data_IF_176078573348
#
_entry.id   IF_176078573348
#
_cell.length_a   1.000
_cell.length_b   1.000
_cell.length_c   1.000
_cell.angle_alpha   90.00
_cell.angle_beta   90.00
_cell.angle_gamma   90.00
#
_symmetry.space_group_name_H-M   'P 1'
#
loop_
_entity.id
_entity.type
_entity.pdbx_description
1 polymer ?
#
# COMPACT_ATOMS: atom_id res chain seq x y z
N UNK A 1 -35.38 60.59 -8.50
CA UNK A 1 -34.64 59.83 -9.85
C UNK A 1 -32.64 60.51 -9.59
N UNK A 2 -32.83 61.68 -9.73
CA UNK A 2 -31.19 61.79 -9.68
C UNK A 2 -30.58 61.21 -8.59
N UNK A 3 -30.99 61.05 -6.87
CA UNK A 3 -30.23 59.97 -6.70
C UNK A 3 -29.90 58.51 -6.65
N UNK A 4 -30.92 58.36 -7.29
CA UNK A 4 -30.88 56.39 -7.36
C UNK A 4 -29.48 56.40 -8.72
N UNK A 5 -30.00 57.05 -9.13
CA UNK A 5 -28.75 56.86 -10.85
C UNK A 5 -27.20 57.37 -10.35
N UNK A 6 -27.15 57.85 -8.85
CA UNK A 6 -25.99 57.96 -8.64
C UNK A 6 -25.09 56.88 -7.45
N UNK A 7 -25.97 56.62 -7.17
CA UNK A 7 -26.00 54.99 -6.26
C UNK A 7 -25.92 54.18 -7.39
N UNK A 8 -26.51 53.64 -8.44
CA UNK A 8 -26.32 52.86 -9.49
C UNK A 8 -24.88 53.08 -9.95
N UNK A 9 -24.50 54.29 -10.30
CA UNK A 9 -23.09 54.46 -10.82
C UNK A 9 -22.31 53.89 -10.03
N UNK A 10 -21.94 54.20 -9.00
CA UNK A 10 -20.93 54.04 -7.30
C UNK A 10 -21.39 52.37 -7.84
N UNK A 11 -22.40 51.54 -7.49
CA UNK A 11 -22.10 50.12 -7.16
C UNK A 11 -21.75 49.40 -8.68
N UNK A 12 -21.74 49.98 -9.81
CA UNK A 12 -20.93 49.58 -11.26
C UNK A 12 -19.59 49.87 -11.45
N UNK A 13 -18.78 51.19 -10.79
CA UNK A 13 -17.69 51.23 -10.27
C UNK A 13 -17.32 50.25 -9.05
N UNK A 14 -17.85 49.86 -8.25
CA UNK A 14 -17.37 48.90 -7.62
C UNK A 14 -17.54 47.40 -8.13
N UNK A 15 -18.41 47.49 -8.65
CA UNK A 15 -18.40 45.60 -9.67
C UNK A 15 -16.77 45.78 -10.51
N UNK A 16 -16.93 46.72 -10.76
CA UNK A 16 -16.03 46.63 -12.20
C UNK A 16 -14.40 46.92 -11.55
N UNK A 17 -14.42 47.58 -10.06
CA UNK A 17 -13.75 47.58 -9.12
C UNK A 17 -12.83 45.93 -9.07
N UNK A 18 -14.29 45.47 -8.15
CA UNK A 18 -14.05 43.65 -7.80
C UNK A 18 -13.78 43.01 -9.26
N UNK A 19 -14.23 43.01 -10.18
CA UNK A 19 -13.99 42.04 -11.84
C UNK A 19 -12.52 42.62 -11.95
N UNK A 20 -11.93 43.79 -11.91
CA UNK A 20 -10.60 43.59 -12.22
C UNK A 20 -9.62 43.36 -11.13
N UNK A 21 -9.73 43.55 -9.71
CA UNK A 21 -8.99 42.68 -8.46
C UNK A 21 -9.07 41.40 -8.71
N UNK A 22 -9.69 40.56 -9.21
CA UNK A 22 -10.03 39.19 -9.73
C UNK A 22 -9.43 38.44 -10.79
N UNK A 23 -9.34 39.90 -12.03
CA UNK A 23 -8.33 39.04 -12.97
C UNK A 23 -6.94 39.84 -12.63
N UNK A 24 -7.04 40.52 -12.11
CA UNK A 24 -5.42 41.04 -11.69
C UNK A 24 -4.79 39.80 -10.66
N UNK A 25 -5.71 39.33 -9.93
CA UNK A 25 -5.22 37.92 -8.87
C UNK A 25 -5.27 36.61 -9.48
N UNK A 26 -6.23 36.50 -10.82
CA UNK A 26 -6.24 35.51 -11.51
C UNK A 26 -4.63 34.99 -12.05
N UNK A 27 -4.12 35.48 -12.23
CA UNK A 27 -2.40 35.14 -13.09
C UNK A 27 -1.74 34.46 -11.27
N UNK A 28 -1.82 35.30 -10.22
CA UNK A 28 -1.21 34.22 -9.12
C UNK A 28 -2.13 33.55 -8.43
N UNK A 29 -3.08 32.65 -9.14
CA UNK A 29 -3.29 31.24 -8.88
C UNK A 29 -2.14 30.62 -9.55
N UNK A 30 -1.47 29.93 -8.72
CA UNK A 30 -0.20 28.96 -8.93
C UNK A 30 -0.45 28.85 -10.45
N UNK A 31 0.34 29.04 -11.39
CA UNK A 31 1.09 27.90 -12.20
C UNK A 31 1.51 26.78 -11.47
N UNK A 32 0.97 25.80 -11.48
CA UNK A 32 1.70 24.72 -11.24
C UNK A 32 3.02 24.62 -12.07
N UNK A 33 4.02 24.94 -11.46
CA UNK A 33 5.40 24.73 -12.62
C UNK A 33 5.16 23.31 -12.63
N UNK A 34 5.44 22.83 -13.82
CA UNK A 34 5.73 21.58 -14.20
C UNK A 34 6.69 21.06 -13.33
N UNK A 35 6.28 19.81 -12.33
CA UNK A 35 6.77 19.10 -11.69
C UNK A 35 8.48 19.08 -12.35
N UNK A 36 9.60 19.44 -11.92
CA UNK A 36 10.72 18.99 -12.10
C UNK A 36 10.63 17.66 -11.84
N UNK A 37 11.65 16.61 -13.14
CA UNK A 37 11.82 15.40 -12.91
C UNK A 37 12.64 15.22 -11.54
N UNK A 38 12.19 14.48 -10.57
CA UNK A 38 13.04 13.97 -9.30
C UNK A 38 13.38 12.60 -9.10
N UNK A 39 14.57 12.70 -9.87
CA UNK A 39 15.33 11.04 -9.49
C UNK A 39 16.59 11.42 -8.41
N UNK A 40 17.94 10.37 -8.98
CA UNK A 40 18.55 10.10 -7.71
C UNK A 40 19.74 11.31 -7.60
N UNK A 41 20.19 11.74 -8.91
CA UNK A 41 20.65 13.17 -8.26
C UNK A 41 20.14 14.35 -7.44
N UNK A 42 19.06 14.58 -7.73
CA UNK A 42 18.42 15.29 -6.78
C UNK A 42 17.93 14.98 -5.54
N UNK A 43 17.98 13.56 -4.85
CA UNK A 43 17.54 13.35 -3.65
C UNK A 43 18.79 13.29 -3.36
N UNK A 44 20.07 13.07 -4.27
CA UNK A 44 21.27 12.96 -3.22
C UNK A 44 21.76 14.49 -3.23
N UNK A 45 21.47 15.52 -3.85
CA UNK A 45 21.74 16.82 -3.39
C UNK A 45 21.37 17.22 -2.62
N UNK A 46 19.87 16.90 -2.23
CA UNK A 46 19.39 17.35 -0.77
C UNK A 46 19.39 16.05 0.55
N UNK A 47 19.91 14.99 0.15
CA UNK A 47 20.84 13.95 0.86
C UNK A 47 18.89 13.86 1.77
N UNK A 48 17.71 13.79 1.02
CA UNK A 48 17.07 13.15 1.71
C UNK A 48 15.81 12.25 0.62
N UNK A 49 15.63 10.84 0.99
CA UNK A 49 14.77 10.06 0.49
C UNK A 49 13.54 9.83 1.38
N UNK A 50 12.72 10.05 0.43
CA UNK A 50 10.68 10.13 1.26
C UNK A 50 10.56 9.45 0.72
N UNK A 51 9.86 8.75 1.60
CA UNK A 51 9.12 7.34 1.56
C UNK A 51 7.79 7.46 2.17
N UNK A 52 6.94 6.68 1.63
CA UNK A 52 5.53 6.97 2.45
C UNK A 52 5.34 5.62 2.43
N UNK A 53 4.44 4.50 3.78
CA UNK A 53 4.46 3.40 4.03
C UNK A 53 3.31 3.31 4.76
N UNK A 54 2.59 2.35 4.72
CA UNK A 54 1.28 1.90 6.08
C UNK A 54 1.97 1.65 7.07
N UNK A 55 1.34 1.55 8.01
CA UNK A 55 1.19 0.97 9.76
C UNK A 55 0.46 -0.48 9.47
N UNK A 56 1.03 -1.01 9.76
CA UNK A 56 0.88 -2.84 10.10
C UNK A 56 1.92 -3.27 10.69
N UNK A 57 1.27 -4.50 11.35
CA UNK A 57 2.15 -5.71 11.78
C UNK A 57 3.72 -5.88 11.47
N UNK A 58 3.73 -6.19 10.51
CA UNK A 58 4.80 -6.10 9.99
C UNK A 58 5.88 -5.30 9.00
N UNK A 59 5.50 -4.46 8.67
CA UNK A 59 5.49 -3.16 8.06
C UNK A 59 6.72 -1.83 8.53
N UNK A 60 5.39 -1.37 9.36
CA UNK A 60 5.98 -0.23 10.02
C UNK A 60 4.99 -0.23 11.26
N UNK A 61 5.47 -0.32 12.78
CA UNK A 61 4.37 -0.31 13.70
C UNK A 61 5.58 0.17 15.21
N UNK A 62 4.75 0.70 15.90
CA UNK A 62 5.29 1.37 17.13
C UNK A 62 5.25 0.48 18.32
N UNK A 63 6.31 -0.07 18.79
CA UNK A 63 6.20 -0.96 20.27
C UNK A 63 6.82 -0.23 21.23
N UNK A 64 6.66 0.25 22.49
CA UNK A 64 6.34 1.61 23.24
C UNK A 64 6.97 3.31 22.70
N UNK A 65 8.05 3.06 22.77
CA UNK A 65 8.47 4.38 22.09
C UNK A 65 9.81 3.88 20.80
N UNK A 66 9.51 2.76 20.68
CA UNK A 66 10.42 2.39 19.62
C UNK A 66 9.48 2.14 18.45
N UNK A 67 10.10 2.50 17.08
CA UNK A 67 9.21 1.91 15.69
C UNK A 67 10.38 0.75 15.04
N UNK A 68 9.78 -0.31 15.08
CA UNK A 68 9.93 -1.64 14.29
C UNK A 68 9.06 -1.85 13.01
N UNK A 69 9.59 -2.18 12.35
CA UNK A 69 8.89 -3.18 11.44
C UNK A 69 9.99 -3.48 9.81
N UNK A 70 9.82 -4.42 8.88
CA UNK A 70 10.34 -4.55 7.83
C UNK A 70 11.06 -3.80 6.97
N UNK A 71 9.44 -3.10 6.61
CA UNK A 71 9.69 -1.71 5.50
C UNK A 71 10.47 -1.23 6.43
N UNK A 72 10.26 -0.46 7.48
CA UNK A 72 11.18 0.29 8.36
C UNK A 72 12.81 0.22 8.73
N UNK A 73 12.64 -0.89 8.81
CA UNK A 73 13.94 -1.54 9.62
C UNK A 73 15.14 -1.48 7.98
N UNK A 74 14.11 -1.86 6.72
CA UNK A 74 15.05 -1.80 5.14
C UNK A 74 14.99 -0.39 4.93
N UNK A 75 14.61 0.45 4.91
CA UNK A 75 14.42 1.79 5.03
C UNK A 75 16.18 2.24 5.63
N UNK A 76 15.72 1.98 6.68
CA UNK A 76 17.03 2.54 7.53
C UNK A 76 18.76 1.91 7.56
N UNK A 77 18.25 0.71 7.21
CA UNK A 77 19.23 -0.26 6.39
C UNK A 77 19.71 0.48 5.19
N UNK A 78 19.27 1.04 4.08
CA UNK A 78 19.47 1.40 3.02
C UNK A 78 19.89 2.93 3.37
N UNK A 79 19.23 4.19 4.23
CA UNK A 79 19.59 5.18 4.69
C UNK A 79 21.29 4.77 5.22
N UNK A 80 21.98 4.15 6.17
CA UNK A 80 22.83 4.12 6.62
C UNK A 80 24.13 3.82 5.75
N UNK A 81 23.65 2.83 4.29
CA UNK A 81 24.48 2.06 3.02
C UNK A 81 24.67 4.08 1.99
N UNK A 82 23.81 4.49 2.00
CA UNK A 82 23.52 5.30 0.94
C UNK A 82 24.25 6.94 1.39
N UNK A 83 23.85 7.03 2.79
CA UNK A 83 24.20 8.32 3.46
C UNK A 83 22.93 9.25 3.32
N UNK A 84 22.07 8.71 2.91
CA UNK A 84 20.91 9.47 2.67
C UNK A 84 20.05 9.77 3.97
N UNK A 85 19.36 10.74 4.57
CA UNK A 85 18.37 10.73 5.59
C UNK A 85 16.76 10.01 4.89
N UNK A 86 16.47 8.84 5.70
CA UNK A 86 15.20 8.86 4.93
C UNK A 86 14.16 9.42 5.93
N UNK A 87 12.94 10.00 5.33
CA UNK A 87 11.89 10.76 6.04
C UNK A 87 10.72 9.92 5.47
N UNK A 88 9.84 9.10 6.06
CA UNK A 88 9.12 7.91 6.40
C UNK A 88 8.08 9.07 6.58
N UNK A 89 6.28 8.72 6.29
CA UNK A 89 5.25 9.63 6.04
C UNK A 89 4.56 8.05 6.17
N UNK A 90 3.10 8.12 6.83
CA UNK A 90 2.08 6.70 6.97
C UNK A 90 0.86 7.39 6.15
N UNK A 91 0.58 6.29 5.09
CA UNK A 91 -0.89 6.78 4.26
C UNK A 91 -1.21 5.16 4.30
N UNK A 92 -2.68 5.30 4.64
CA UNK A 92 -3.30 3.63 5.13
C UNK A 92 -3.80 3.45 3.74
N UNK A 93 -3.93 3.72 3.05
CA UNK A 93 -4.64 3.93 1.61
C UNK A 93 -3.75 3.51 0.20
N UNK A 94 -3.28 2.38 -0.11
CA UNK A 94 -2.26 2.80 -1.41
C UNK A 94 -2.73 3.91 -2.43
N UNK A 95 -3.93 3.98 -2.58
CA UNK A 95 -4.19 5.27 -3.92
C UNK A 95 -3.64 6.25 -3.36
N UNK A 96 -3.71 6.88 -2.15
CA UNK A 96 -2.96 7.89 -1.77
C UNK A 96 -1.94 8.07 -1.96
N UNK A 97 -0.90 7.07 -1.60
CA UNK A 97 0.14 6.06 -1.76
C UNK A 97 0.78 6.74 -3.18
N UNK A 98 0.06 6.29 -4.36
CA UNK A 98 0.33 6.42 -5.59
C UNK A 98 0.05 7.83 -5.84
N UNK A 99 -0.92 9.10 -5.00
CA UNK A 99 -1.32 10.33 -5.41
C UNK A 99 -0.07 10.97 -4.87
N UNK A 100 0.37 10.55 -3.80
CA UNK A 100 1.90 11.72 -2.89
C UNK A 100 3.07 11.45 -4.43
N UNK A 101 3.13 9.92 -4.78
CA UNK A 101 4.02 9.70 -5.82
C UNK A 101 4.57 10.29 -6.41
N UNK A 102 2.83 10.76 -7.41
CA UNK A 102 2.36 11.10 -8.56
C UNK A 102 2.86 12.61 -8.42
N UNK A 103 2.50 13.10 -7.32
CA UNK A 103 2.67 14.71 -6.60
C UNK A 103 3.92 15.28 -6.51
N UNK A 104 5.00 14.24 -6.29
CA UNK A 104 6.37 14.17 -6.21
C UNK A 104 6.54 14.53 -4.43
N UNK A 105 5.57 14.09 -3.25
CA UNK A 105 5.40 14.10 -2.30
C UNK A 105 6.61 13.47 -1.27
N UNK A 106 6.34 12.35 -2.11
CA UNK A 106 7.42 10.94 -1.58
C UNK A 106 8.15 10.38 -3.12
N UNK A 107 9.35 9.63 -3.24
CA UNK A 107 10.20 9.49 -4.46
C UNK A 107 10.01 7.99 -4.29
N UNK A 108 9.74 7.34 -2.96
CA UNK A 108 8.95 6.01 -3.47
C UNK A 108 7.90 5.43 -2.02
N UNK A 109 7.25 4.39 -2.79
CA UNK A 109 6.26 3.38 -2.13
C UNK A 109 6.85 2.22 -1.46
N UNK A 110 7.19 2.25 0.01
CA UNK A 110 7.88 1.21 0.74
C UNK A 110 6.50 0.44 1.48
N UNK A 111 6.13 -0.39 0.29
CA UNK A 111 4.87 -1.37 1.00
C UNK A 111 4.85 -3.11 0.24
N UNK A 112 4.53 -3.65 0.46
CA UNK A 112 4.58 -5.21 -0.29
C UNK A 112 3.32 -5.06 -1.23
N UNK A 113 4.47 -4.46 -2.87
CA UNK A 113 3.31 -4.41 -4.05
C UNK A 113 3.25 -5.05 -4.84
N UNK A 114 2.30 -6.03 -5.18
CA UNK A 114 2.44 -6.80 -6.47
C UNK A 114 3.11 -6.40 -7.58
N UNK A 115 3.57 -6.82 -8.23
CA UNK A 115 4.40 -6.31 -9.72
C UNK A 115 3.03 -7.23 -10.65
N UNK A 116 2.22 -6.38 -11.17
CA UNK A 116 1.49 -6.52 -12.27
C UNK A 116 2.24 -5.78 -13.49
N UNK A 117 1.59 -6.20 -14.78
CA UNK A 117 1.77 -5.45 -15.75
C UNK A 117 0.81 -4.04 -15.59
N UNK A 118 -0.41 -4.02 -15.58
CA UNK A 118 -0.73 -2.53 -15.14
C UNK A 118 -0.37 -1.64 -14.41
N UNK A 119 -0.08 -2.04 -13.11
CA UNK A 119 0.89 -1.39 -12.32
C UNK A 119 2.47 -0.65 -13.18
N UNK A 120 3.18 -1.72 -13.68
CA UNK A 120 4.22 -1.33 -14.10
C UNK A 120 3.94 -0.53 -15.93
N UNK A 121 3.07 -0.41 -16.39
CA UNK A 121 3.09 0.75 -17.65
C UNK A 121 3.13 1.65 -17.36
N UNK A 122 3.19 1.97 -16.06
CA UNK A 122 3.14 3.74 -14.84
C UNK A 122 3.79 3.94 -14.03
N UNK A 123 4.47 2.55 -13.30
CA UNK A 123 5.11 2.83 -12.55
C UNK A 123 6.89 2.08 -12.86
N UNK A 124 7.64 2.35 -12.23
CA UNK A 124 8.76 1.57 -12.30
C UNK A 124 9.11 0.48 -10.62
N UNK A 125 9.78 -0.45 -10.65
CA UNK A 125 9.45 -1.43 -9.48
C UNK A 125 11.28 -1.57 -9.29
N UNK A 126 11.42 -2.02 -8.22
CA UNK A 126 12.60 -2.26 -7.45
C UNK A 126 12.93 -4.20 -7.85
N UNK A 127 13.47 -4.44 -7.72
CA UNK A 127 13.97 -5.88 -8.00
C UNK A 127 13.27 -6.29 -6.61
N UNK A 128 12.65 -7.72 -7.10
CA UNK A 128 11.59 -8.47 -6.04
C UNK A 128 12.11 -8.39 -4.34
N UNK A 129 11.56 -7.97 -3.35
CA UNK A 129 11.74 -7.68 -2.00
C UNK A 129 11.64 -9.11 -1.30
N UNK A 130 10.14 -9.22 -1.75
CA UNK A 130 9.47 -10.27 -1.01
C UNK A 130 8.37 -11.24 -1.91
N UNK A 131 8.17 -12.35 -1.66
CA UNK A 131 7.71 -13.72 -2.25
C UNK A 131 6.28 -14.03 -1.04
N UNK A 132 5.02 -13.21 -1.73
CA UNK A 132 4.25 -13.45 -1.15
C UNK A 132 3.37 -14.50 -2.21
N UNK A 133 1.99 -14.29 -0.71
CA UNK A 133 0.51 -15.05 -1.66
C UNK A 133 -0.32 -14.76 -0.65
N UNK A 134 -1.62 -14.61 -1.55
CA UNK A 134 -2.74 -14.81 -0.89
C UNK A 134 -3.51 -16.23 -0.20
N UNK A 135 -3.76 -15.96 0.85
CA UNK A 135 -3.67 -17.38 1.64
C UNK A 135 -6.06 -16.98 2.16
N UNK A 136 -6.51 -18.55 1.96
CA UNK A 136 -7.90 -18.66 3.01
C UNK A 136 -7.75 -18.51 4.14
N UNK A 137 -7.94 -17.66 4.75
CA UNK A 137 -8.16 -18.13 6.00
C UNK A 137 -9.76 -18.31 6.70
N UNK A 138 -10.00 -19.31 7.38
CA UNK A 138 -10.93 -20.27 7.90
C UNK A 138 -10.29 -19.99 9.20
N UNK A 139 -11.69 -20.77 10.16
CA UNK A 139 -11.60 -21.34 11.26
C UNK A 139 -10.77 -23.02 10.82
N UNK A 140 -9.94 -23.74 12.11
CA UNK A 140 -9.71 -25.26 12.46
C UNK A 140 -11.29 -26.18 12.43
N UNK A 141 -10.53 -27.37 12.56
CA UNK A 141 -11.95 -27.84 12.44
C UNK A 141 -12.39 -27.69 14.15
N UNK A 142 -11.28 -27.73 14.82
CA UNK A 142 -11.97 -27.70 16.70
C UNK A 142 -12.29 -26.26 16.86
N UNK A 143 -12.20 -25.18 16.45
CA UNK A 143 -12.92 -23.84 16.51
C UNK A 143 -14.18 -24.04 15.63
N UNK A 144 -14.36 -24.64 14.49
CA UNK A 144 -15.41 -24.56 14.12
C UNK A 144 -16.44 -26.18 13.73
N UNK A 145 -16.93 -26.38 15.25
CA UNK A 145 -17.60 -27.43 15.50
C UNK A 145 -17.55 -28.65 14.52
N UNK A 146 -16.09 -29.06 14.45
CA UNK A 146 -15.96 -29.77 13.43
C UNK A 146 -16.17 -30.17 12.05
N UNK A 147 -16.46 -28.58 11.38
CA UNK A 147 -16.46 -28.56 10.44
C UNK A 147 -14.46 -28.72 9.53
N UNK A 148 -14.59 -28.98 8.36
CA UNK A 148 -12.97 -29.44 8.34
C UNK A 148 -12.74 -28.14 7.85
N UNK A 149 -12.07 -27.64 7.47
CA UNK A 149 -11.41 -26.90 6.18
C UNK A 149 -11.05 -27.02 5.16
N UNK A 150 -11.92 -26.41 4.13
CA UNK A 150 -11.30 -26.19 2.82
C UNK A 150 -10.27 -25.93 2.36
N UNK A 151 -10.06 -26.98 1.80
CA UNK A 151 -8.26 -27.32 1.26
C UNK A 151 -7.90 -27.43 -0.54
N UNK A 152 -9.51 -27.36 -0.77
CA UNK A 152 -9.09 -26.79 -2.42
C UNK A 152 -9.87 -26.03 -3.20
N UNK A 153 -9.69 -25.57 -3.51
CA UNK A 153 -10.18 -23.70 -4.11
C UNK A 153 -11.52 -24.00 -4.76
N UNK A 154 -11.41 -25.06 -5.56
CA UNK A 154 -12.59 -25.50 -6.25
C UNK A 154 -13.92 -25.56 -5.36
N UNK A 155 -14.05 -25.65 -4.24
CA UNK A 155 -14.91 -25.81 -2.78
C UNK A 155 -15.52 -24.19 -2.32
N UNK A 156 -14.46 -23.08 -2.72
CA UNK A 156 -15.30 -21.96 -2.80
C UNK A 156 -16.42 -21.31 -3.56
N UNK A 157 -17.06 -22.29 -4.35
CA UNK A 157 -18.59 -21.83 -4.73
C UNK A 157 -19.88 -21.71 -3.63
N UNK A 158 -20.57 -20.87 -4.05
CA UNK A 158 -21.40 -20.40 -2.85
C UNK A 158 -21.03 -19.49 -1.65
N UNK A 159 -19.76 -19.59 -1.34
CA UNK A 159 -19.23 -19.12 -0.30
C UNK A 159 -19.11 -17.21 0.06
N UNK A 160 -19.16 -17.14 0.98
CA UNK A 160 -18.53 -15.59 1.14
C UNK A 160 -17.00 -15.42 1.75
N UNK A 161 -16.58 -15.09 0.94
CA UNK A 161 -15.50 -14.46 0.97
C UNK A 161 -15.17 -13.03 1.44
N UNK A 162 -14.66 -12.56 2.54
CA UNK A 162 -14.17 -11.29 3.14
C UNK A 162 -12.50 -10.82 2.35
N UNK A 163 -12.22 -9.96 1.72
CA UNK A 163 -11.00 -9.30 1.76
C UNK A 163 -10.69 -7.62 1.77
N UNK A 164 -9.78 -6.75 1.83
CA UNK A 164 -9.51 -5.17 1.64
C UNK A 164 -9.78 -5.04 0.67
N UNK A 165 -10.83 -3.69 0.13
CA UNK A 165 -10.44 -2.76 -0.65
C UNK A 165 -9.11 -3.38 -1.35
N UNK A 166 -9.24 -2.91 -2.81
CA UNK A 166 -8.25 -3.53 -3.53
C UNK A 166 -7.38 -4.56 -3.62
N UNK A 167 -7.78 -5.27 -2.78
CA UNK A 167 -6.61 -6.64 -2.23
C UNK A 167 -6.09 -7.49 -4.09
N UNK A 168 -4.96 -7.88 -3.67
CA UNK A 168 -4.65 -8.39 -5.25
C UNK A 168 -5.43 -9.37 -5.48
N UNK A 169 -5.97 -10.62 -4.31
CA UNK A 169 -6.78 -11.66 -4.30
C UNK A 169 -7.36 -11.41 -5.37
N UNK A 170 -8.31 -9.76 -5.63
CA UNK A 170 -9.75 -9.77 -6.14
C UNK A 170 -9.81 -10.70 -7.68
N UNK A 171 -8.67 -10.22 -9.00
CA UNK A 171 -8.68 -10.93 -9.91
C UNK A 171 -8.74 -12.36 -9.31
N UNK A 172 -7.76 -13.24 -8.93
CA UNK A 172 -7.75 -14.93 -9.13
C UNK A 172 -9.26 -15.25 -8.48
N UNK A 173 -9.87 -14.37 -7.72
CA UNK A 173 -11.17 -14.70 -7.29
C UNK A 173 -11.98 -14.82 -8.18
N UNK A 174 -12.33 -14.02 -8.79
CA UNK A 174 -13.24 -14.24 -9.75
C UNK A 174 -12.47 -14.48 -10.83
N UNK A 175 -11.42 -15.34 -11.70
CA UNK A 175 -10.97 -16.29 -12.42
C UNK A 175 -11.55 -17.64 -11.63
N UNK A 176 -11.53 -17.73 -9.97
CA UNK A 176 -11.80 -18.90 -9.77
C UNK A 176 -13.32 -19.68 -10.02
N UNK A 177 -14.44 -18.39 -9.66
CA UNK A 177 -15.57 -18.09 -10.12
C UNK A 177 -15.51 -18.89 -11.55
N UNK A 178 -14.85 -18.56 -12.21
CA UNK A 178 -15.29 -18.98 -13.60
C UNK A 178 -14.52 -20.35 -13.95
N UNK A 179 -13.51 -20.84 -13.38
CA UNK A 179 -13.07 -22.34 -13.10
C UNK A 179 -14.39 -23.01 -12.27
N UNK A 180 -14.33 -22.58 -11.38
CA UNK A 180 -15.61 -23.54 -10.31
C UNK A 180 -17.27 -23.57 -11.41
N UNK A 181 -17.40 -22.69 -12.14
CA UNK A 181 -18.64 -22.83 -12.66
C UNK A 181 -19.53 -22.04 -11.61
N UNK A 182 -19.73 -21.69 -10.46
CA UNK A 182 -20.51 -21.07 -9.52
C UNK A 182 -20.09 -19.56 -9.08
N UNK A 183 -20.87 -18.82 -8.42
CA UNK A 183 -20.69 -17.82 -7.72
C UNK A 183 -20.10 -18.21 -6.57
N UNK A 184 -18.81 -17.01 -5.97
CA UNK A 184 -17.87 -16.62 -5.06
C UNK A 184 -18.80 -15.69 -4.94
N UNK A 185 -19.57 -15.28 -3.67
CA UNK A 185 -19.94 -13.87 -2.74
C UNK A 185 -18.67 -13.20 -2.32
N UNK A 186 -17.65 -12.05 -3.18
CA UNK A 186 -16.82 -11.27 -2.79
C UNK A 186 -17.37 -10.16 -1.98
N UNK A 187 -16.97 -9.76 -0.39
CA UNK A 187 -17.40 -8.06 0.13
C UNK A 187 -15.55 -7.92 0.49
N UNK A 188 -15.71 -6.50 -0.76
CA UNK A 188 -14.74 -6.18 -0.52
C UNK A 188 -14.77 -4.79 0.78
N UNK A 189 -13.67 -5.26 1.87
CA UNK A 189 -14.43 -4.22 3.20
C UNK A 189 -13.39 -2.78 3.26
N UNK A 190 -13.96 -1.92 2.81
CA UNK A 190 -13.19 -0.38 2.81
C UNK A 190 -12.41 0.22 3.93
N UNK A 191 -12.54 -0.55 5.35
CA UNK A 191 -12.59 -0.39 6.55
C UNK A 191 -11.65 -1.09 7.03
N UNK A 192 -11.15 -2.47 6.93
CA UNK A 192 -10.99 -3.20 7.66
C UNK A 192 -9.97 -4.08 6.75
N UNK A 193 -8.57 -3.54 7.04
CA UNK A 193 -7.68 -4.67 6.76
C UNK A 193 -7.67 -5.99 7.14
N UNK A 194 -6.02 -6.91 6.72
CA UNK A 194 -5.95 -7.91 6.93
C UNK A 194 -5.93 -8.54 8.19
N UNK A 195 -5.55 -7.46 9.56
CA UNK A 195 -5.83 -8.12 10.35
C UNK A 195 -6.67 -8.09 11.16
N UNK A 196 -7.81 -6.86 10.49
CA UNK A 196 -9.32 -7.16 11.41
C UNK A 196 -9.68 -8.50 10.85
N UNK A 197 -10.20 -9.06 9.27
CA UNK A 197 -10.77 -9.43 9.00
C UNK A 197 -9.85 -11.29 9.53
N UNK A 198 -8.87 -11.06 9.31
CA UNK A 198 -8.85 -12.40 10.58
C UNK A 198 -9.01 -12.93 11.69
N UNK A 199 -8.90 -11.46 12.77
CA UNK A 199 -9.64 -11.75 13.94
C UNK A 199 -11.18 -12.07 13.72
N UNK A 200 -12.24 -11.27 12.71
CA UNK A 200 -13.32 -11.57 12.61
C UNK A 200 -13.19 -13.01 12.31
N UNK A 201 -13.03 -13.93 11.25
CA UNK A 201 -12.54 -15.04 11.44
C UNK A 201 -12.56 -15.89 12.65
N UNK A 202 -11.47 -15.60 13.48
CA UNK A 202 -11.13 -16.41 14.77
C UNK A 202 -12.23 -16.25 15.44
N UNK A 203 -13.27 -15.22 15.47
CA UNK A 203 -14.43 -15.14 16.73
C UNK A 203 -15.55 -15.42 15.89
N UNK A 204 -15.38 -16.35 14.99
CA UNK A 204 -16.28 -16.52 13.83
C UNK A 204 -17.48 -15.46 13.88
N UNK A 205 -17.40 -14.20 13.19
CA UNK A 205 -18.16 -12.87 13.01
C UNK A 205 -18.48 -13.68 11.49
N UNK A 206 -17.23 -14.12 10.72
CA UNK A 206 -17.58 -14.36 9.21
C UNK A 206 -16.20 -15.57 9.11
N UNK A 207 -16.71 -16.23 8.05
CA UNK A 207 -16.27 -17.84 8.04
C UNK A 207 -15.01 -17.75 7.51
N UNK A 208 -15.23 -16.84 6.33
CA UNK A 208 -14.06 -17.23 5.41
C UNK A 208 -12.78 -15.35 5.10
N UNK A 209 -12.33 -15.19 4.85
CA UNK A 209 -11.44 -13.79 4.86
C UNK A 209 -10.34 -14.49 3.78
N UNK A 210 -9.60 -13.40 2.38
CA UNK A 210 -8.39 -13.76 2.28
C UNK A 210 -7.87 -12.39 2.01
N UNK A 211 -6.74 -13.15 2.34
CA UNK A 211 -5.57 -12.30 3.18
C UNK A 211 -4.04 -12.55 3.01
N UNK A 212 -3.30 -11.93 2.89
CA UNK A 212 -1.93 -11.95 2.83
C UNK A 212 -1.27 -12.86 3.68
N UNK A 213 -0.74 -13.77 3.03
CA UNK A 213 -0.31 -14.78 3.94
C UNK A 213 0.65 -14.70 5.18
N UNK A 214 2.17 -14.00 4.79
CA UNK A 214 2.64 -12.90 5.94
C UNK A 214 2.17 -12.45 7.08
N UNK A 215 1.23 -11.38 7.12
CA UNK A 215 0.21 -11.29 7.85
C UNK A 215 -0.29 -12.16 8.63
N UNK A 216 -1.33 -12.88 8.35
CA UNK A 216 -1.98 -14.33 8.47
C UNK A 216 -0.78 -15.04 9.63
N UNK A 217 0.24 -15.90 9.04
CA UNK A 217 1.34 -16.21 9.94
C UNK A 217 1.41 -15.76 11.01
N UNK A 218 1.66 -14.16 11.20
CA UNK A 218 1.92 -13.48 12.38
C UNK A 218 1.29 -13.33 13.10
N UNK A 219 -0.43 -13.54 13.11
CA UNK A 219 -1.12 -13.33 13.82
C UNK A 219 -1.94 -15.05 14.35
N UNK A 220 -1.33 -16.59 13.82
CA UNK A 220 -1.13 -17.87 14.17
C UNK A 220 -1.24 -17.98 15.87
N UNK A 221 -0.41 -17.61 16.32
CA UNK A 221 0.38 -17.54 17.76
C UNK A 221 -0.98 -16.43 18.76
N UNK A 222 -1.51 -15.77 18.20
CA UNK A 222 -2.61 -15.07 18.86
C UNK A 222 -3.71 -15.74 18.80
N UNK A 223 -4.31 -16.31 17.57
CA UNK A 223 -5.24 -16.84 17.17
C UNK A 223 -5.00 -18.32 16.57
N UNK A 224 -5.33 -18.97 17.53
CA UNK A 224 -4.70 -20.55 17.29
C UNK A 224 -5.82 -20.97 16.42
N UNK A 225 -7.22 -20.29 16.26
CA UNK A 225 -8.29 -21.02 16.30
C UNK A 225 -8.50 -20.82 14.72
N UNK A 226 -7.17 -20.29 13.93
CA UNK A 226 -7.46 -20.16 12.36
C UNK A 226 -6.40 -21.14 11.48
N UNK A 227 -6.99 -21.66 10.88
CA UNK A 227 -6.08 -22.27 10.17
C UNK A 227 -6.03 -21.30 8.36
N UNK A 228 -5.40 -21.33 7.62
CA UNK A 228 -4.39 -20.54 6.46
C UNK A 228 -3.76 -21.60 5.49
N UNK A 229 -3.98 -23.07 5.61
CA UNK A 229 -3.40 -23.63 4.76
C UNK A 229 -3.52 -23.80 3.24
N UNK A 230 -4.33 -22.68 2.58
CA UNK A 230 -5.28 -23.12 1.42
C UNK A 230 -4.74 -21.71 0.64
N UNK A 231 -3.84 -21.93 -0.15
CA UNK A 231 -3.07 -20.72 -0.75
C UNK A 231 -4.54 -20.58 -2.09
N UNK A 232 -4.84 -18.73 -2.18
CA UNK A 232 -5.74 -18.41 -3.29
C UNK A 232 -4.95 -18.31 -4.53
N UNK A 233 -3.91 -17.66 -4.47
CA UNK A 233 -3.19 -17.19 -5.40
C UNK A 233 -1.99 -17.77 -5.48
N UNK A 234 -0.92 -18.00 -6.63
CA UNK A 234 0.40 -17.97 -6.90
C UNK A 234 1.09 -17.24 -6.22
N UNK A 235 2.50 -17.96 -5.69
CA UNK A 235 3.28 -16.77 -5.10
C UNK A 235 3.05 -15.27 -6.02
N UNK A 236 3.42 -14.48 -5.10
CA UNK A 236 3.75 -13.21 -6.02
C UNK A 236 4.99 -12.36 -5.78
N UNK A 237 5.60 -11.75 -6.77
CA UNK A 237 6.74 -10.81 -6.65
C UNK A 237 6.31 -9.64 -5.90
N UNK A 238 7.07 -8.92 -5.18
CA UNK A 238 6.55 -7.38 -4.04
C UNK A 238 7.80 -6.82 -4.18
N UNK A 239 7.48 -5.69 -4.40
CA UNK A 239 8.52 -4.73 -4.45
C UNK A 239 8.05 -3.35 -4.41
N UNK A 240 9.27 -2.11 -3.75
CA UNK A 240 8.85 -1.07 -3.64
C UNK A 240 8.58 -0.16 -5.21
N UNK A 241 7.78 0.79 -5.09
CA UNK A 241 7.35 1.58 -6.23
C UNK A 241 7.87 2.77 -6.42
N UNK A 242 8.77 3.09 -7.26
CA UNK A 242 8.26 4.92 -7.96
C UNK A 242 8.02 5.38 -9.23
N UNK A 243 8.47 6.44 -9.31
CA UNK A 243 7.56 7.20 -10.26
C UNK A 243 8.69 6.61 -12.02
N UNK A 244 8.31 6.51 -12.59
CA UNK A 244 8.50 6.55 -14.10
C UNK A 244 9.92 7.01 -14.96
N UNK A 245 9.95 8.35 -14.17
CA UNK A 245 11.05 8.99 -14.53
C UNK A 245 11.65 9.21 -13.52
N UNK A 246 12.11 8.05 -12.55
CA UNK A 246 13.51 7.78 -11.80
C UNK A 246 14.16 6.88 -11.53
N UNK A 247 14.61 6.69 -13.47
CA UNK A 247 15.33 5.26 -13.21
C UNK A 247 16.66 4.58 -12.51
N UNK A 248 17.32 6.40 -12.39
CA UNK A 248 18.49 5.98 -11.61
C UNK A 248 18.22 5.63 -10.05
N UNK A 249 17.49 6.22 -9.60
CA UNK A 249 16.61 6.48 -8.11
C UNK A 249 16.41 4.53 -8.05
N UNK A 250 15.64 3.72 -8.99
CA UNK A 250 15.72 2.48 -9.31
C UNK A 250 16.70 1.47 -8.96
N UNK A 251 17.79 2.04 -10.34
CA UNK A 251 19.20 1.25 -9.95
C UNK A 251 20.18 1.55 -8.18
N UNK A 252 19.78 2.56 -8.21
CA UNK A 252 21.08 2.62 -7.14
C UNK A 252 19.51 1.63 -5.44
N UNK A 253 18.43 1.94 -5.69
CA UNK A 253 18.16 1.08 -4.63
C UNK A 253 18.20 -0.57 -4.92
N UNK A 254 17.76 -0.71 -6.20
CA UNK A 254 18.50 -2.44 -6.63
C UNK A 254 20.04 -2.45 -6.01
N UNK A 255 20.81 -1.60 -6.58
CA UNK A 255 22.27 -2.16 -5.80
C UNK A 255 22.27 -1.79 -4.43
N UNK A 256 21.86 -0.61 -3.60
CA UNK A 256 21.74 -1.13 -2.15
C UNK A 256 20.95 -2.44 -1.21
N UNK A 257 19.83 -2.66 -1.89
CA UNK A 257 19.08 -3.89 -1.65
C UNK A 257 20.16 -5.39 -2.20
N UNK A 258 20.75 -5.34 -3.16
CA UNK A 258 21.90 -6.55 -3.35
C UNK A 258 22.89 -6.28 -2.44
N UNK A 259 23.82 -5.23 -1.81
CA UNK A 259 24.56 -4.97 -1.04
C UNK A 259 23.58 -5.62 0.34
N UNK A 260 22.76 -5.25 0.75
CA UNK A 260 22.24 -5.63 1.97
C UNK A 260 21.54 -7.35 1.76
N UNK A 261 21.58 -7.87 0.77
CA UNK A 261 21.33 -9.71 0.54
C UNK A 261 23.11 -9.49 0.61
N UNK A 262 23.84 -9.37 0.31
CA UNK A 262 25.11 -10.24 -0.22
C UNK A 262 25.86 -10.20 1.82
N UNK A 263 25.38 -8.77 2.11
CA UNK A 263 26.17 -8.47 3.56
C UNK A 263 25.58 -9.19 4.40
N UNK A 264 24.23 -10.12 4.41
CA UNK A 264 23.33 -10.80 5.43
C UNK A 264 22.23 -10.20 6.19
N UNK A 265 22.35 -8.29 6.50
CA UNK A 265 21.44 -7.40 6.88
C UNK A 265 20.20 -7.85 6.56
N UNK A 266 19.77 -7.71 5.32
CA UNK A 266 18.34 -8.42 4.81
C UNK A 266 18.15 -9.50 5.19
N UNK A 267 18.85 -10.65 5.13
CA UNK A 267 17.96 -12.16 5.81
C UNK A 267 17.79 -11.60 7.63
N UNK A 268 18.77 -10.70 8.06
CA UNK A 268 18.42 -10.47 9.65
C UNK A 268 17.00 -9.99 9.85
N UNK A 269 16.86 -8.97 8.56
CA UNK A 269 15.36 -8.19 9.06
C UNK A 269 14.36 -8.77 8.45
N UNK A 270 14.30 -9.72 7.46
CA UNK A 270 13.79 -10.79 7.00
C UNK A 270 13.02 -11.76 7.69
N UNK A 271 14.64 -12.25 8.54
CA UNK A 271 13.89 -13.27 9.71
C UNK A 271 13.28 -13.20 10.88
N UNK A 272 13.81 -11.66 11.23
CA UNK A 272 12.78 -11.06 12.12
C UNK A 272 11.28 -10.86 12.09
N UNK A 273 10.88 -10.00 11.16
CA UNK A 273 9.42 -10.41 10.22
C UNK A 273 8.54 -11.40 9.73
N UNK A 274 9.63 -12.27 9.25
CA UNK A 274 8.47 -13.51 8.17
C UNK A 274 9.07 -14.91 8.31
N UNK A 275 10.00 -14.61 10.00
CA UNK A 275 10.21 -16.29 10.02
C UNK A 275 10.27 -16.38 11.58
N UNK A 276 9.66 -15.83 12.32
CA UNK A 276 9.20 -16.32 13.65
C UNK A 276 9.30 -17.35 14.10
N UNK A 277 9.68 -18.53 14.14
CA UNK A 277 9.49 -19.80 14.72
C UNK A 277 8.87 -19.96 16.12
#
# INVERSE_FOLDING_TARGET
>A
MKKTRKILVVYCILLVLVVATMISLWPYREKKQPLQPRDYPEIYNEGILRVVTEYNPTGYFVDGDTILGFQYELCQAIARISGLEVQMQLEMTLDKSFDLLNQQTVDIIARNIPITTEVKEHYLFTDPIILNRQVLVQRTAEANQGIKPIRNQLHLGKKELYLPKNSPALLRIRNLEHEIGDTIYIHEDELYSDEQLIILVAKGDIDYAVCNQQNAEQLLSQYPEIDIQTDISFTQLESWVMRNDSPILRDSLNHWLEQLKANGTYKKIYNQYYNQK
#
